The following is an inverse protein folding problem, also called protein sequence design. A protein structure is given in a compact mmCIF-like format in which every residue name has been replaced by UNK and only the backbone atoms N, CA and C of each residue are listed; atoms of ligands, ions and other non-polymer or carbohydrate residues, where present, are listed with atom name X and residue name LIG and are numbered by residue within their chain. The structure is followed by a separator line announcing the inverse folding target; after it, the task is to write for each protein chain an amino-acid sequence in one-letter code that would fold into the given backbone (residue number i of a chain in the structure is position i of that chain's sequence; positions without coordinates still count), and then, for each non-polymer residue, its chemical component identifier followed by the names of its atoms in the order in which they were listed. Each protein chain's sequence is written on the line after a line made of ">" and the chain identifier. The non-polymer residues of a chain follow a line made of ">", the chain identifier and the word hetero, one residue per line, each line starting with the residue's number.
data_IF_949728107003
#
_entry.id   IF_949728107003
#
_cell.length_a   1.000
_cell.length_b   1.000
_cell.length_c   1.000
_cell.angle_alpha   90.00
_cell.angle_beta   90.00
_cell.angle_gamma   90.00
#
_symmetry.space_group_name_H-M   'P 1'
#
loop_
_entity.id
_entity.type
_entity.pdbx_description
1 polymer ?
#
# COMPACT_ATOMS: atom_id res chain seq x y z
N UNK A 1 -24.30 -25.93 -73.82
CA UNK A 1 -24.18 -26.33 -72.56
C UNK A 1 -23.09 -26.41 -72.07
N UNK A 2 -21.90 -25.43 -71.81
CA UNK A 2 -22.58 -24.86 -70.59
C UNK A 2 -20.98 -26.20 -69.10
N UNK A 3 -20.28 -25.85 -68.96
CA UNK A 3 -20.01 -25.49 -67.73
C UNK A 3 -18.21 -24.83 -67.29
N UNK A 4 -18.27 -23.52 -66.78
CA UNK A 4 -17.04 -22.68 -66.75
C UNK A 4 -16.37 -23.00 -65.64
N UNK A 5 -15.72 -22.83 -65.15
CA UNK A 5 -14.53 -23.38 -63.47
C UNK A 5 -14.97 -22.18 -62.56
N UNK A 6 -15.55 -22.28 -61.67
CA UNK A 6 -16.08 -21.36 -60.67
C UNK A 6 -14.61 -21.04 -59.80
N UNK A 7 -14.42 -19.61 -59.72
CA UNK A 7 -13.73 -19.41 -58.52
C UNK A 7 -13.94 -19.34 -57.40
N UNK A 8 -13.06 -19.36 -56.39
CA UNK A 8 -12.81 -19.34 -54.97
C UNK A 8 -13.63 -17.87 -54.60
N UNK A 9 -14.02 -17.76 -53.30
CA UNK A 9 -14.22 -16.55 -52.46
C UNK A 9 -13.54 -15.17 -52.25
N UNK A 10 -13.13 -14.38 -52.50
CA UNK A 10 -12.37 -13.36 -51.82
C UNK A 10 -12.49 -13.24 -50.15
N UNK A 11 -11.40 -12.86 -49.69
CA UNK A 11 -11.44 -12.77 -48.30
C UNK A 11 -11.45 -11.07 -47.54
N UNK A 12 -12.27 -10.43 -47.15
CA UNK A 12 -12.63 -9.15 -47.08
C UNK A 12 -11.20 -8.64 -46.46
N UNK A 13 -10.66 -7.40 -47.15
CA UNK A 13 -9.53 -6.41 -46.19
C UNK A 13 -10.49 -6.35 -45.28
N UNK A 14 -9.33 -6.14 -43.83
CA UNK A 14 -9.84 -4.91 -42.79
C UNK A 14 -9.85 -3.22 -43.50
N UNK A 15 -10.94 -2.72 -43.71
CA UNK A 15 -10.96 -1.58 -43.80
C UNK A 15 -9.85 -0.15 -42.82
N UNK A 16 -9.30 -0.08 -43.58
CA UNK A 16 -8.77 1.16 -42.87
C UNK A 16 -9.17 2.68 -41.95
N UNK A 17 -10.47 2.63 -41.98
CA UNK A 17 -11.44 3.54 -41.52
C UNK A 17 -11.34 3.39 -40.03
N UNK A 18 -11.06 2.01 -38.94
CA UNK A 18 -11.71 1.93 -37.86
C UNK A 18 -9.87 2.68 -36.81
N UNK A 19 -8.95 3.31 -37.57
CA UNK A 19 -7.57 3.51 -36.83
C UNK A 19 -7.69 5.38 -36.54
N UNK A 20 -8.27 5.78 -38.07
CA UNK A 20 -8.26 6.94 -37.91
C UNK A 20 -9.52 8.06 -36.89
N UNK A 21 -10.75 6.83 -36.21
CA UNK A 21 -11.69 7.82 -35.33
C UNK A 21 -11.01 7.50 -33.81
N UNK A 22 -10.46 6.35 -33.74
CA UNK A 22 -10.01 6.40 -32.32
C UNK A 22 -8.53 7.21 -32.44
N UNK A 23 -7.82 7.56 -33.42
CA UNK A 23 -6.55 8.97 -32.71
C UNK A 23 -7.18 10.06 -32.70
N UNK A 24 -8.42 10.53 -34.12
CA UNK A 24 -9.23 11.78 -33.41
C UNK A 24 -10.03 11.66 -31.67
N UNK A 25 -10.55 10.90 -31.27
CA UNK A 25 -11.05 10.67 -29.85
C UNK A 25 -10.16 10.78 -28.89
N UNK A 26 -8.91 10.44 -29.07
CA UNK A 26 -7.87 10.37 -28.49
C UNK A 26 -6.96 11.76 -28.55
N UNK A 27 -7.04 12.27 -29.41
CA UNK A 27 -6.04 13.74 -30.16
C UNK A 27 -7.44 14.74 -28.92
N UNK A 28 -8.61 14.37 -29.16
CA UNK A 28 -9.79 15.77 -28.87
C UNK A 28 -9.54 15.24 -27.11
N UNK A 29 -9.58 14.69 -26.42
CA UNK A 29 -9.43 14.42 -25.16
C UNK A 29 -8.24 14.79 -24.64
N UNK A 30 -7.08 14.66 -25.25
CA UNK A 30 -6.02 15.63 -24.95
C UNK A 30 -5.62 17.17 -24.88
N UNK A 31 -6.82 17.77 -25.83
CA UNK A 31 -6.89 19.53 -25.84
C UNK A 31 -7.41 19.88 -24.66
N UNK A 32 -8.89 19.06 -24.24
CA UNK A 32 -9.85 19.27 -23.36
C UNK A 32 -9.07 19.18 -22.03
N UNK A 33 -8.26 18.05 -21.92
CA UNK A 33 -7.67 18.17 -20.53
C UNK A 33 -6.70 19.95 -20.02
N UNK A 34 -5.97 20.02 -21.43
CA UNK A 34 -5.25 20.96 -21.21
C UNK A 34 -6.02 22.68 -21.18
N UNK A 35 -7.23 22.64 -21.79
CA UNK A 35 -8.49 24.00 -21.43
C UNK A 35 -8.84 24.61 -20.11
N UNK A 36 -9.06 23.45 -19.58
CA UNK A 36 -9.48 23.37 -17.89
C UNK A 36 -8.83 25.05 -17.40
N UNK A 37 -9.96 25.57 -17.14
CA UNK A 37 -9.77 26.89 -16.66
C UNK A 37 -9.08 27.03 -15.55
N UNK A 38 -8.20 27.57 -15.16
CA UNK A 38 -7.25 28.04 -13.68
C UNK A 38 -8.14 28.48 -12.74
N UNK A 39 -7.82 27.87 -11.67
CA UNK A 39 -9.36 28.11 -10.55
C UNK A 39 -9.07 29.01 -9.74
N UNK A 40 -10.03 30.07 -9.55
CA UNK A 40 -10.50 31.29 -9.37
C UNK A 40 -10.44 30.66 -7.54
N UNK A 41 -9.18 31.69 -6.66
CA UNK A 41 -8.95 31.47 -5.44
C UNK A 41 -10.25 32.64 -4.37
N UNK A 42 -11.25 31.67 -4.15
CA UNK A 42 -11.98 32.32 -3.04
C UNK A 42 -11.28 33.40 -1.72
N UNK A 43 -11.62 34.44 -2.26
CA UNK A 43 -11.35 35.91 -1.34
C UNK A 43 -12.08 35.89 -0.85
N UNK A 44 -12.65 34.97 0.53
CA UNK A 44 -13.55 35.14 1.73
C UNK A 44 -13.98 33.98 2.71
N UNK A 45 -13.07 33.82 3.76
CA UNK A 45 -13.40 32.98 4.78
C UNK A 45 -15.38 32.85 4.86
N UNK A 46 -16.06 31.46 4.63
CA UNK A 46 -16.84 31.74 5.20
C UNK A 46 -17.04 31.40 6.63
N UNK A 47 -17.85 32.17 7.16
CA UNK A 47 -17.54 31.94 8.95
C UNK A 47 -18.63 30.75 8.62
N UNK A 48 -17.84 29.47 9.43
CA UNK A 48 -17.82 28.37 9.59
C UNK A 48 -18.94 27.96 10.53
N UNK A 49 -20.44 27.62 9.84
CA UNK A 49 -20.99 26.83 9.91
C UNK A 49 -21.03 25.39 10.52
N UNK A 50 -21.38 25.11 11.41
CA UNK A 50 -21.14 23.30 12.07
C UNK A 50 -21.54 22.76 10.75
N UNK A 51 -20.81 22.39 10.27
CA UNK A 51 -21.41 20.86 9.20
C UNK A 51 -21.53 19.82 10.43
N UNK A 52 -23.22 19.81 10.45
CA UNK A 52 -23.71 18.78 10.79
C UNK A 52 -23.64 17.25 10.19
N UNK A 53 -22.52 16.49 10.90
CA UNK A 53 -22.66 15.19 10.44
C UNK A 53 -23.26 14.46 10.58
N UNK A 54 -23.90 13.78 9.34
CA UNK A 54 -25.80 13.21 9.45
C UNK A 54 -25.02 12.10 8.95
N UNK A 55 -23.54 11.25 8.87
CA UNK A 55 -23.41 9.88 8.36
C UNK A 55 -22.51 10.17 9.19
N UNK A 56 -22.63 8.91 10.28
CA UNK A 56 -21.76 7.59 10.93
C UNK A 56 -20.66 7.82 11.87
N UNK A 57 -19.64 8.91 11.48
CA UNK A 57 -18.55 8.52 11.60
C UNK A 57 -18.21 9.65 13.18
N UNK A 58 -17.34 10.08 13.67
CA UNK A 58 -16.88 10.71 15.09
C UNK A 58 -16.60 12.12 14.26
N UNK A 59 -17.61 13.21 15.26
CA UNK A 59 -17.75 14.56 15.49
C UNK A 59 -16.42 15.18 15.54
N UNK A 60 -16.22 16.20 14.34
CA UNK A 60 -15.04 16.78 14.59
C UNK A 60 -15.24 18.30 14.76
N UNK A 61 -14.31 18.87 15.21
CA UNK A 61 -14.70 20.06 15.54
C UNK A 61 -13.31 20.95 14.42
N UNK A 62 -13.93 22.13 13.91
CA UNK A 62 -12.86 22.80 13.21
C UNK A 62 -12.78 24.91 13.90
N UNK A 63 -11.52 25.16 13.48
CA UNK A 63 -11.68 26.56 14.18
C UNK A 63 -11.63 27.03 15.34
N UNK A 64 -12.66 28.02 15.62
CA UNK A 64 -12.71 28.88 16.72
C UNK A 64 -13.18 27.39 18.10
N UNK A 65 -13.76 26.25 17.32
CA UNK A 65 -14.46 25.26 18.52
C UNK A 65 -13.79 24.30 18.77
N UNK A 66 -13.01 24.15 17.79
CA UNK A 66 -11.67 23.21 17.89
C UNK A 66 -10.54 23.60 19.08
N UNK A 67 -10.18 25.37 18.71
CA UNK A 67 -9.75 25.98 20.09
C UNK A 67 -10.30 25.87 21.59
N UNK A 68 -11.64 25.99 21.36
CA UNK A 68 -12.06 25.97 22.68
C UNK A 68 -12.11 24.82 22.97
N UNK A 69 -12.32 23.53 22.34
CA UNK A 69 -12.13 22.18 22.73
C UNK A 69 -10.41 22.00 23.47
N UNK A 70 -9.41 22.46 22.69
CA UNK A 70 -8.19 22.01 23.63
C UNK A 70 -8.08 22.96 24.67
N UNK A 71 -9.41 24.25 24.86
CA UNK A 71 -8.45 25.08 26.02
C UNK A 71 -9.55 24.05 27.10
N UNK A 72 -10.81 23.64 27.22
CA UNK A 72 -11.58 22.90 27.84
C UNK A 72 -11.25 21.14 28.13
N UNK A 73 -10.51 20.89 27.38
CA UNK A 73 -10.23 19.54 27.67
C UNK A 73 -8.75 19.11 27.98
N UNK A 74 -7.73 19.96 28.74
CA UNK A 74 -6.64 19.36 28.74
C UNK A 74 -6.01 17.98 29.10
N UNK A 75 -6.95 17.19 29.71
CA UNK A 75 -7.00 16.23 30.68
C UNK A 75 -7.18 14.88 29.36
N UNK A 76 -7.08 15.46 28.08
CA UNK A 76 -7.17 14.46 27.86
C UNK A 76 -6.33 14.23 26.15
N UNK A 77 -5.49 14.98 26.75
CA UNK A 77 -3.87 15.67 25.99
C UNK A 77 -4.23 15.81 24.70
N UNK A 78 -4.97 17.42 24.32
CA UNK A 78 -5.72 17.84 23.30
C UNK A 78 -4.33 18.94 22.90
N UNK A 79 -3.60 19.24 23.67
CA UNK A 79 -2.35 20.19 23.24
C UNK A 79 -0.94 19.40 23.45
N UNK A 80 -0.99 17.79 22.93
CA UNK A 80 0.16 17.22 22.90
C UNK A 80 0.42 17.16 22.03
N UNK A 81 2.20 17.58 22.00
CA UNK A 81 3.38 17.24 21.13
C UNK A 81 3.85 16.06 20.24
N UNK A 82 3.93 15.15 20.98
CA UNK A 82 3.77 14.00 20.79
C UNK A 82 2.75 12.89 21.51
N UNK A 83 2.47 11.84 20.79
CA UNK A 83 1.77 10.14 21.11
C UNK A 83 1.88 10.28 22.51
N UNK A 84 3.03 9.96 22.89
CA UNK A 84 3.39 10.15 24.61
C UNK A 84 2.44 10.43 25.45
N UNK A 85 2.15 11.76 24.83
CA UNK A 85 1.73 12.90 26.09
C UNK A 85 0.06 13.12 26.09
N UNK A 86 -0.20 11.87 25.12
CA UNK A 86 -1.41 11.40 25.00
C UNK A 86 -2.13 10.72 26.65
N UNK A 87 -3.29 11.10 27.09
CA UNK A 87 -3.80 10.86 28.63
C UNK A 87 -4.36 8.93 27.82
N UNK A 88 -4.77 8.18 28.70
CA UNK A 88 -5.54 6.94 28.75
C UNK A 88 -6.96 7.68 28.84
N UNK A 89 -7.78 8.83 28.84
CA UNK A 89 -8.70 9.11 28.50
C UNK A 89 -8.46 9.27 26.64
N UNK A 90 -7.33 10.14 26.19
CA UNK A 90 -7.84 10.58 24.81
C UNK A 90 -6.78 9.36 24.03
N UNK A 91 -6.47 8.47 24.57
CA UNK A 91 -6.66 6.83 23.86
C UNK A 91 -7.62 6.20 23.85
N UNK A 92 -8.72 6.25 24.51
CA UNK A 92 -9.77 6.16 24.64
C UNK A 92 -10.76 6.90 23.34
N UNK A 93 -10.58 8.12 23.58
CA UNK A 93 -11.33 8.56 21.99
C UNK A 93 -10.58 8.19 20.74
N UNK A 94 -9.42 8.18 20.65
CA UNK A 94 -8.95 7.51 19.88
C UNK A 94 -9.54 6.72 19.60
N UNK A 95 -9.47 5.54 20.65
CA UNK A 95 -9.97 3.94 20.03
C UNK A 95 -11.55 4.00 19.59
N UNK A 96 -12.21 4.38 20.13
CA UNK A 96 -13.54 4.88 19.64
C UNK A 96 -13.92 5.71 18.38
N UNK A 97 -12.72 6.52 17.78
CA UNK A 97 -12.97 7.01 16.60
C UNK A 97 -12.36 6.25 15.48
N UNK A 98 -11.23 5.69 15.66
CA UNK A 98 -10.84 4.84 15.08
C UNK A 98 -11.92 3.94 14.95
N UNK A 99 -12.97 2.94 15.76
CA UNK A 99 -13.57 2.31 15.58
C UNK A 99 -14.46 2.73 14.64
N UNK A 100 -15.50 4.23 14.60
CA UNK A 100 -16.59 4.79 14.26
C UNK A 100 -16.15 5.07 12.61
N UNK A 101 -14.60 5.52 12.43
CA UNK A 101 -14.12 5.86 11.46
C UNK A 101 -13.88 4.35 10.36
N UNK A 102 -13.22 3.69 10.84
CA UNK A 102 -13.05 2.52 10.23
C UNK A 102 -14.02 1.61 9.39
N UNK A 103 -15.44 2.11 10.50
CA UNK A 103 -16.81 1.09 9.61
C UNK A 103 -17.08 2.65 8.53
N UNK A 104 -17.28 3.77 8.84
CA UNK A 104 -17.78 4.78 8.39
C UNK A 104 -17.30 4.87 6.62
N UNK A 105 -15.55 4.98 6.86
CA UNK A 105 -14.99 4.82 5.27
C UNK A 105 -14.78 3.05 5.11
N UNK A 106 -15.54 2.47 5.76
CA UNK A 106 -15.62 1.18 5.21
C UNK A 106 -14.60 0.55 4.68
N UNK A 107 -13.68 0.67 5.76
CA UNK A 107 -11.94 0.18 5.13
C UNK A 107 -12.16 -1.39 4.96
N UNK A 108 -12.82 -2.28 5.27
CA UNK A 108 -13.02 -3.28 4.66
C UNK A 108 -13.09 -3.68 3.03
N UNK A 109 -14.41 -3.02 2.73
CA UNK A 109 -14.43 -2.66 1.37
C UNK A 109 -13.28 -1.83 0.49
N UNK A 110 -12.80 -1.22 1.24
CA UNK A 110 -11.17 -0.36 0.34
C UNK A 110 -10.53 -1.11 0.37
N UNK A 111 -10.28 -1.66 1.39
CA UNK A 111 -9.01 -2.96 1.43
C UNK A 111 -9.48 -4.81 0.18
N UNK A 112 -10.34 -4.29 0.36
CA UNK A 112 -10.47 -5.63 -1.26
C UNK A 112 -10.02 -4.83 -2.37
N UNK A 113 -10.68 -3.62 -2.35
CA UNK A 113 -10.09 -2.60 -3.59
C UNK A 113 -8.35 -3.12 -3.68
N UNK A 114 -7.83 -3.03 -2.78
CA UNK A 114 -6.35 -2.88 -2.60
C UNK A 114 -6.23 -3.82 -2.97
N UNK A 115 -6.55 -5.32 -2.61
CA UNK A 115 -6.47 -6.60 -2.66
C UNK A 115 -6.60 -7.18 -4.16
N UNK A 116 -7.57 -6.52 -5.11
CA UNK A 116 -8.33 -6.82 -6.05
C UNK A 116 -6.60 -6.42 -6.99
N UNK A 117 -6.43 -5.10 -7.04
CA UNK A 117 -5.65 -4.57 -7.39
C UNK A 117 -3.96 -5.42 -7.21
N UNK A 118 -3.58 -5.63 -6.46
CA UNK A 118 -2.73 -6.37 -5.51
C UNK A 118 -2.37 -7.95 -6.47
N UNK A 119 -3.92 -8.37 -6.80
CA UNK A 119 -3.51 -10.00 -7.62
C UNK A 119 -3.17 -9.35 -8.77
N UNK A 120 -3.74 -8.63 -9.25
CA UNK A 120 -3.49 -8.25 -10.31
C UNK A 120 -1.86 -7.63 -11.00
N UNK A 121 -1.59 -6.72 -9.69
CA UNK A 121 -0.47 -6.62 -9.85
C UNK A 121 0.66 -7.51 -9.96
N UNK A 122 0.34 -8.57 -9.39
CA UNK A 122 1.39 -9.81 -8.61
C UNK A 122 2.11 -10.39 -9.76
N UNK A 123 1.61 -10.65 -11.21
CA UNK A 123 2.40 -11.55 -12.07
C UNK A 123 3.79 -9.85 -12.91
N UNK A 124 3.27 -8.93 -13.00
CA UNK A 124 4.13 -8.03 -13.10
C UNK A 124 5.49 -7.99 -12.29
N UNK A 125 4.69 -7.82 -11.24
CA UNK A 125 5.30 -7.60 -9.73
C UNK A 125 6.77 -9.28 -9.69
N UNK A 126 6.45 -10.19 -10.15
CA UNK A 126 6.96 -11.48 -9.89
C UNK A 126 8.05 -11.92 -11.04
N UNK A 127 7.66 -10.99 -12.38
CA UNK A 127 8.65 -10.78 -13.13
C UNK A 127 9.51 -9.77 -12.81
N UNK A 128 9.43 -8.80 -12.32
CA UNK A 128 10.18 -7.63 -11.84
C UNK A 128 11.19 -8.28 -10.72
N UNK A 129 10.54 -9.21 -9.67
CA UNK A 129 10.90 -10.06 -8.88
C UNK A 129 12.57 -11.08 -9.44
N UNK A 130 12.09 -11.60 -10.34
CA UNK A 130 12.99 -12.55 -11.27
C UNK A 130 13.65 -12.28 -12.02
N UNK A 131 13.49 -11.21 -12.70
CA UNK A 131 14.38 -10.50 -13.42
C UNK A 131 15.58 -9.18 -12.56
N UNK A 132 14.98 -8.78 -11.62
CA UNK A 132 16.25 -8.33 -10.60
C UNK A 132 17.01 -9.21 -9.82
N UNK A 133 16.66 -10.58 -9.44
CA UNK A 133 16.95 -11.97 -8.97
C UNK A 133 18.33 -12.35 -9.47
N UNK A 134 17.64 -12.38 -10.98
CA UNK A 134 18.31 -13.33 -12.07
C UNK A 134 20.07 -12.71 -11.98
N UNK A 135 20.17 -11.40 -11.88
CA UNK A 135 21.21 -10.41 -11.62
C UNK A 135 22.50 -10.84 -10.64
N UNK A 136 21.83 -11.38 -9.69
CA UNK A 136 22.97 -11.64 -8.74
C UNK A 136 23.13 -12.99 -8.38
N UNK A 137 21.92 -13.85 -8.38
CA UNK A 137 21.63 -15.44 -7.82
C UNK A 137 20.57 -16.06 -9.24
N UNK A 138 21.33 -17.48 -9.13
CA UNK A 138 20.52 -18.44 -9.78
C UNK A 138 18.78 -18.63 -9.57
N UNK A 139 18.09 -18.34 -10.50
CA UNK A 139 16.97 -18.31 -10.18
C UNK A 139 16.04 -19.42 -9.45
N UNK A 140 16.76 -20.70 -9.48
CA UNK A 140 16.78 -22.16 -9.04
C UNK A 140 16.87 -22.00 -7.21
N UNK A 141 17.43 -20.92 -7.09
CA UNK A 141 17.87 -20.69 -5.45
C UNK A 141 16.63 -20.08 -4.62
N UNK A 142 15.22 -18.97 -5.53
CA UNK A 142 14.46 -18.43 -5.26
C UNK A 142 13.47 -19.35 -4.50
N UNK A 143 13.19 -20.37 -5.47
CA UNK A 143 12.45 -21.74 -4.84
C UNK A 143 12.62 -22.38 -3.68
N UNK A 144 14.07 -22.60 -3.34
CA UNK A 144 14.21 -22.85 -1.62
C UNK A 144 14.24 -21.62 -0.66
N UNK A 145 14.35 -20.00 -1.39
CA UNK A 145 13.99 -19.16 -0.26
C UNK A 145 12.52 -18.93 -0.46
N UNK A 146 11.88 -19.18 -0.98
CA UNK A 146 10.41 -19.56 -0.86
C UNK A 146 9.73 -20.31 0.14
N UNK A 147 10.63 -21.65 0.29
CA UNK A 147 10.44 -22.82 1.14
C UNK A 147 10.39 -22.41 2.60
N UNK A 148 11.80 -21.57 2.63
CA UNK A 148 12.30 -20.98 3.57
C UNK A 148 10.76 -19.77 4.40
N UNK A 149 10.27 -19.31 3.56
CA UNK A 149 9.32 -18.73 4.21
C UNK A 149 7.83 -19.12 4.97
N UNK A 150 7.82 -20.25 4.56
CA UNK A 150 5.99 -21.24 4.78
C UNK A 150 6.02 -21.12 6.46
N UNK A 151 6.87 -20.25 7.40
CA UNK A 151 6.28 -19.67 8.72
C UNK A 151 5.73 -18.83 8.72
N UNK A 152 6.13 -17.67 7.76
CA UNK A 152 5.26 -16.05 8.09
C UNK A 152 4.51 -16.15 6.53
N UNK A 153 4.76 -16.87 5.44
CA UNK A 153 3.89 -16.45 4.45
C UNK A 153 3.21 -17.62 4.21
N UNK A 154 1.56 -17.64 4.09
CA UNK A 154 0.69 -18.84 3.75
C UNK A 154 0.99 -19.66 2.35
N UNK A 155 0.93 -20.89 2.85
CA UNK A 155 1.51 -22.08 2.01
C UNK A 155 0.53 -21.50 0.67
N UNK A 156 -0.71 -21.29 0.08
CA UNK A 156 -0.84 -20.77 -1.08
C UNK A 156 -0.29 -19.65 -1.80
N UNK A 157 0.29 -18.49 -1.13
CA UNK A 157 1.04 -17.69 -1.33
C UNK A 157 2.45 -18.02 -1.89
N UNK A 158 2.83 -19.33 -1.34
CA UNK A 158 4.45 -19.98 -1.54
C UNK A 158 4.17 -20.82 -2.64
N UNK A 159 3.02 -21.49 -2.85
CA UNK A 159 2.63 -21.73 -4.28
C UNK A 159 2.55 -20.90 -5.59
N UNK A 160 1.39 -20.16 -5.57
CA UNK A 160 1.08 -19.43 -6.41
C UNK A 160 2.39 -18.48 -7.14
N UNK A 161 3.30 -17.73 -6.32
CA UNK A 161 4.43 -17.46 -6.02
C UNK A 161 5.48 -18.00 -6.71
N UNK A 162 5.57 -19.52 -6.44
CA UNK A 162 6.93 -20.10 -6.78
C UNK A 162 6.18 -20.79 -7.92
N UNK A 163 5.90 -21.15 -8.59
CA UNK A 163 4.96 -21.32 -10.20
C UNK A 163 5.09 -20.77 -11.06
N UNK A 164 4.83 -19.42 -10.68
CA UNK A 164 4.99 -17.89 -11.30
C UNK A 164 6.62 -18.26 -11.74
N UNK A 165 7.24 -17.92 -10.75
CA UNK A 165 8.85 -17.73 -10.87
C UNK A 165 9.11 -18.96 -12.07
N UNK A 166 8.90 -20.36 -11.53
CA UNK A 166 9.40 -21.28 -12.43
C UNK A 166 8.95 -21.09 -13.45
N UNK A 167 7.73 -20.59 -14.04
CA UNK A 167 7.13 -20.58 -15.58
C UNK A 167 7.97 -18.97 -16.39
N UNK A 168 8.69 -18.34 -15.27
CA UNK A 168 9.53 -17.37 -15.94
C UNK A 168 11.20 -17.86 -16.33
N UNK A 169 11.40 -18.55 -15.12
CA UNK A 169 12.70 -19.30 -14.96
C UNK A 169 13.15 -20.09 -16.44
N UNK A 170 11.88 -20.79 -16.46
CA UNK A 170 11.64 -21.67 -17.72
C UNK A 170 11.68 -21.12 -18.95
N UNK A 171 11.73 -19.76 -19.12
CA UNK A 171 11.72 -19.40 -20.69
C UNK A 171 13.30 -18.82 -20.68
N UNK A 172 14.01 -18.63 -19.85
CA UNK A 172 15.44 -18.66 -20.12
C UNK A 172 15.73 -16.93 -20.36
N UNK A 173 17.38 -16.69 -18.99
CA UNK A 173 17.27 -15.60 -18.90
C UNK A 173 17.21 -14.91 -20.36
N UNK A 174 16.66 -13.21 -20.05
CA UNK A 174 16.69 -12.24 -21.17
C UNK A 174 17.86 -11.85 -21.26
N UNK A 175 18.61 -10.88 -22.05
CA UNK A 175 19.79 -10.72 -22.76
C UNK A 175 20.36 -9.84 -21.76
N UNK A 176 21.40 -9.59 -20.95
CA UNK A 176 22.01 -8.59 -19.75
C UNK A 176 21.74 -7.47 -21.59
N UNK A 177 20.94 -6.10 -21.33
CA UNK A 177 21.05 -5.38 -22.47
C UNK A 177 19.36 -4.76 -21.90
N UNK A 178 18.97 -3.79 -23.56
CA UNK A 178 17.96 -3.24 -23.72
C UNK A 178 16.69 -3.49 -23.15
N UNK A 179 16.77 -4.90 -23.26
CA UNK A 179 15.43 -5.92 -23.40
C UNK A 179 15.42 -6.34 -22.03
N UNK A 180 16.06 -6.49 -21.27
CA UNK A 180 16.24 -6.26 -19.69
C UNK A 180 15.40 -5.37 -18.57
N UNK A 181 16.14 -4.20 -19.11
CA UNK A 181 15.60 -2.96 -19.01
C UNK A 181 14.36 -2.29 -18.96
N UNK A 182 13.78 -2.87 -20.60
CA UNK A 182 12.12 -2.55 -21.18
C UNK A 182 11.69 -3.10 -20.56
N UNK A 183 12.14 -4.90 -20.33
CA UNK A 183 11.08 -5.63 -19.61
C UNK A 183 10.77 -4.93 -17.92
N UNK A 184 11.66 -4.85 -17.34
CA UNK A 184 11.96 -4.09 -15.88
C UNK A 184 10.86 -3.13 -15.55
N UNK A 185 10.81 -1.96 -16.31
CA UNK A 185 10.09 -1.00 -16.69
C UNK A 185 8.84 -0.83 -16.84
N UNK A 186 8.50 -2.14 -17.96
CA UNK A 186 7.38 -2.23 -18.35
C UNK A 186 6.37 -3.30 -17.02
N UNK A 187 7.32 -4.09 -16.32
CA UNK A 187 6.54 -4.34 -15.06
C UNK A 187 6.40 -4.00 -14.19
N UNK A 188 7.24 -2.84 -13.92
CA UNK A 188 7.10 -1.80 -12.44
C UNK A 188 6.01 -0.86 -12.79
N UNK A 189 5.98 -0.52 -14.08
CA UNK A 189 4.64 0.26 -14.46
C UNK A 189 3.78 -0.44 -14.07
N UNK A 190 2.98 -1.72 -14.63
CA UNK A 190 2.26 -2.79 -14.06
C UNK A 190 2.18 -2.95 -12.64
N UNK A 191 2.76 -3.25 -12.16
CA UNK A 191 3.36 -3.66 -10.58
C UNK A 191 2.78 -2.10 -9.82
N UNK A 192 2.55 -1.46 -10.26
CA UNK A 192 2.32 0.03 -9.22
C UNK A 192 0.99 0.00 -9.36
N UNK A 193 -0.06 -0.42 -10.12
CA UNK A 193 -1.40 -0.35 -9.64
C UNK A 193 -1.68 -0.81 -7.74
N UNK A 194 -1.45 -1.85 -7.45
CA UNK A 194 -1.16 -2.21 -6.29
C UNK A 194 -1.19 -0.92 -5.16
N UNK A 195 0.04 -0.25 -5.76
CA UNK A 195 0.40 0.72 -4.25
C UNK A 195 -0.08 2.06 -5.08
N UNK A 196 -0.67 2.61 -6.20
CA UNK A 196 -1.82 3.29 -6.35
C UNK A 196 -2.93 3.37 -5.63
N UNK A 197 -3.38 1.98 -5.32
CA UNK A 197 -4.67 1.77 -4.71
C UNK A 197 -4.71 1.78 -3.37
N UNK A 198 -3.30 1.27 -2.63
CA UNK A 198 -2.68 1.41 -1.64
C UNK A 198 -2.76 2.89 -1.20
N UNK A 199 -2.26 4.00 -1.86
CA UNK A 199 -2.37 5.33 -1.59
C UNK A 199 -4.03 6.25 -1.68
N UNK A 200 -4.39 5.69 -2.72
CA UNK A 200 -6.02 5.80 -2.73
C UNK A 200 -6.64 5.23 -1.47
N UNK A 201 -6.37 4.36 -0.65
CA UNK A 201 -7.20 4.06 0.27
C UNK A 201 -6.53 4.41 1.81
N UNK A 202 -5.11 4.99 1.35
CA UNK A 202 -4.68 5.79 2.91
C UNK A 202 -5.40 7.96 2.36
N UNK A 203 -5.58 7.92 1.35
CA UNK A 203 -6.58 8.97 1.07
C UNK A 203 -7.87 8.50 1.69
N UNK A 204 -8.67 7.85 1.46
CA UNK A 204 -9.82 7.54 2.46
C UNK A 204 -9.53 7.53 3.86
N UNK A 205 -9.04 6.50 4.46
CA UNK A 205 -8.43 6.89 5.73
C UNK A 205 -8.13 8.17 6.30
N UNK A 206 -7.27 9.21 5.59
CA UNK A 206 -7.05 10.12 5.93
C UNK A 206 -7.81 11.67 5.63
N UNK A 207 -9.00 11.60 5.09
CA UNK A 207 -10.30 11.86 4.38
C UNK A 207 -10.04 13.34 3.64
N UNK A 208 -8.84 12.63 2.73
CA UNK A 208 -8.30 13.55 1.80
C UNK A 208 -8.52 12.94 0.28
N UNK A 209 -8.12 14.26 -0.09
CA UNK A 209 -8.63 13.85 -2.01
C UNK A 209 -7.42 13.74 -2.56
N UNK A 210 -7.23 13.25 -3.78
CA UNK A 210 -5.50 12.94 -4.46
C UNK A 210 -5.41 14.28 -5.64
N UNK A 211 -4.72 15.26 -5.00
CA UNK A 211 -4.37 16.54 -5.29
C UNK A 211 -3.25 16.47 -6.28
N UNK A 212 -2.37 15.34 -6.38
CA UNK A 212 -0.98 15.24 -6.74
C UNK A 212 -1.12 15.12 -8.52
N UNK A 213 -0.53 15.83 -9.43
CA UNK A 213 -0.59 15.57 -10.76
C UNK A 213 -0.06 14.13 -11.19
N UNK A 214 -1.07 13.49 -12.26
CA UNK A 214 -0.84 12.38 -12.88
C UNK A 214 0.58 11.67 -12.46
N UNK A 215 1.60 12.43 -13.28
CA UNK A 215 3.21 12.27 -13.05
C UNK A 215 3.35 11.99 -11.88
N UNK A 216 2.86 13.15 -10.88
CA UNK A 216 4.22 12.63 -9.98
C UNK A 216 3.48 11.68 -8.97
N UNK A 217 2.30 11.52 -9.03
CA UNK A 217 1.14 10.40 -8.49
C UNK A 217 2.14 9.09 -9.15
N UNK A 218 2.18 8.62 -10.60
CA UNK A 218 2.94 7.36 -10.92
C UNK A 218 4.42 7.75 -10.79
N UNK A 219 5.38 8.81 -10.17
CA UNK A 219 6.72 8.83 -10.25
C UNK A 219 6.61 8.30 -8.63
N UNK A 220 5.69 8.55 -7.77
CA UNK A 220 6.01 8.24 -6.29
C UNK A 220 5.57 7.14 -5.96
N UNK A 221 4.45 6.31 -6.46
CA UNK A 221 3.83 4.88 -6.27
C UNK A 221 4.93 4.00 -7.17
N UNK A 222 5.46 4.44 -8.17
CA UNK A 222 6.54 3.62 -8.99
C UNK A 222 7.48 3.28 -7.60
N UNK A 223 8.14 4.52 -7.14
CA UNK A 223 9.26 4.67 -6.66
C UNK A 223 9.15 3.77 -5.01
N UNK A 224 7.74 3.99 -4.51
CA UNK A 224 7.21 2.91 -3.97
C UNK A 224 6.63 1.51 -4.06
N UNK A 225 7.11 1.37 -5.20
CA UNK A 225 6.43 -0.30 -5.46
C UNK A 225 8.00 -0.60 -6.07
N UNK A 226 8.97 0.32 -5.99
CA UNK A 226 10.30 -0.38 -6.45
C UNK A 226 11.13 -0.56 -5.08
N UNK A 227 11.16 0.18 -4.35
CA UNK A 227 11.19 0.52 -2.99
C UNK A 227 10.43 -1.12 -2.42
N UNK A 228 9.85 -1.31 -2.63
CA UNK A 228 9.06 -2.70 -1.84
C UNK A 228 9.38 -3.81 -2.65
N UNK A 229 9.90 -3.46 -3.67
CA UNK A 229 10.73 -4.89 -4.96
C UNK A 229 11.98 -4.96 -3.79
N UNK A 230 12.83 -3.65 -3.96
CA UNK A 230 14.28 -3.94 -3.61
C UNK A 230 13.80 -4.58 -1.86
N UNK A 231 13.15 -4.40 -1.35
CA UNK A 231 12.53 -5.07 0.22
C UNK A 231 12.61 -6.64 0.34
N UNK A 232 11.61 -6.94 -0.80
CA UNK A 232 11.38 -8.41 -1.40
C UNK A 232 12.97 -8.95 -1.15
N UNK A 233 13.47 -8.36 -2.42
CA UNK A 233 14.72 -8.74 -2.62
C UNK A 233 15.75 -8.88 -1.37
N UNK A 234 15.84 -7.93 -0.74
CA UNK A 234 16.79 -7.57 0.35
C UNK A 234 16.37 -8.66 1.50
N UNK A 235 14.77 -9.15 1.83
CA UNK A 235 14.29 -9.75 2.89
C UNK A 235 15.02 -11.59 2.33
N UNK A 236 14.75 -11.74 0.88
CA UNK A 236 15.06 -13.02 0.35
C UNK A 236 16.76 -13.50 0.82
N UNK A 237 17.39 -12.30 0.47
CA UNK A 237 18.82 -12.64 -0.39
C UNK A 237 19.70 -12.82 1.64
N UNK A 238 18.74 -11.72 2.63
CA UNK A 238 18.83 -11.48 4.09
C UNK A 238 18.96 -13.32 4.82
N UNK A 239 18.23 -14.18 4.26
CA UNK A 239 18.13 -15.53 4.83
C UNK A 239 19.28 -16.33 4.22
N UNK A 240 19.89 -16.09 3.72
CA UNK A 240 21.22 -16.67 2.57
C UNK A 240 22.15 -16.38 2.61
N UNK A 241 22.66 -15.18 2.78
CA UNK A 241 23.89 -14.21 2.98
C UNK A 241 24.45 -14.09 4.31
N UNK A 242 23.73 -13.82 4.85
CA UNK A 242 24.05 -13.83 6.56
C UNK A 242 24.50 -14.88 6.54
N UNK A 243 23.98 -15.98 6.96
CA UNK A 243 24.54 -17.21 7.47
C UNK A 243 25.70 -17.31 6.46
N UNK A 244 26.41 -17.71 5.64
CA UNK A 244 27.17 -17.56 4.33
C UNK A 244 28.30 -16.55 5.19
N UNK A 245 27.89 -15.24 5.16
CA UNK A 245 28.86 -14.45 5.67
C UNK A 245 29.80 -14.80 7.53
N UNK A 246 28.53 -15.41 7.79
CA UNK A 246 28.88 -15.53 9.47
C UNK A 246 30.02 -16.47 9.38
N UNK A 247 29.74 -17.46 8.47
CA UNK A 247 30.68 -18.57 8.16
C UNK A 247 31.99 -18.09 7.89
N UNK A 248 31.95 -17.38 7.30
CA UNK A 248 33.01 -16.46 6.69
C UNK A 248 34.25 -15.82 7.53
N UNK A 249 33.25 -15.60 8.64
CA UNK A 249 34.07 -14.75 9.47
C UNK A 249 34.25 -15.23 10.77
N UNK A 250 33.93 -16.70 10.68
CA UNK A 250 34.08 -17.65 11.61
C UNK A 250 33.44 -17.29 13.11
N UNK A 251 32.15 -16.52 12.89
CA UNK A 251 30.97 -16.41 13.76
C UNK A 251 30.90 -18.31 13.68
N UNK A 252 30.91 -18.75 15.12
CA UNK A 252 30.82 -20.27 15.19
C UNK A 252 29.11 -20.41 15.07
N UNK A 253 28.56 -22.09 14.54
CA UNK A 253 27.48 -22.27 14.85
C UNK A 253 26.97 -21.88 16.13
N UNK A 254 27.66 -22.17 17.41
CA UNK A 254 26.97 -21.45 18.86
C UNK A 254 26.49 -20.15 18.67
N UNK A 255 26.59 -18.75 17.45
CA UNK A 255 26.33 -17.79 17.45
C UNK A 255 24.35 -17.90 16.83
N UNK A 256 23.90 -18.48 17.49
CA UNK A 256 22.43 -18.72 16.48
C UNK A 256 21.76 -17.43 16.98
N UNK A 257 22.33 -16.79 18.02
CA UNK A 257 21.48 -15.70 18.34
C UNK A 257 21.50 -14.23 17.16
N UNK A 258 22.54 -14.13 16.52
CA UNK A 258 22.93 -13.66 16.05
C UNK A 258 21.98 -14.02 14.34
N UNK A 259 21.70 -15.54 13.81
CA UNK A 259 20.95 -15.64 13.24
C UNK A 259 19.35 -15.39 13.27
N UNK A 260 18.96 -15.52 14.75
CA UNK A 260 18.03 -14.55 15.12
C UNK A 260 17.68 -13.01 15.17
N UNK A 261 18.94 -12.29 14.98
CA UNK A 261 18.67 -10.83 14.93
C UNK A 261 18.29 -10.45 13.94
N UNK A 262 18.33 -11.75 12.51
CA UNK A 262 17.68 -11.24 11.36
C UNK A 262 16.04 -10.79 10.94
N UNK A 263 15.65 -11.67 11.94
CA UNK A 263 14.14 -11.32 12.30
C UNK A 263 13.39 -9.39 12.62
N UNK A 264 14.42 -8.93 13.88
CA UNK A 264 14.19 -7.73 14.29
C UNK A 264 15.03 -6.88 13.13
N UNK A 265 15.67 -6.99 12.39
CA UNK A 265 16.56 -6.28 11.25
C UNK A 265 15.08 -6.11 10.17
N UNK A 266 14.37 -6.81 9.69
CA UNK A 266 14.07 -7.58 9.04
C UNK A 266 12.11 -6.33 9.12
N UNK A 267 12.18 -6.67 10.71
CA UNK A 267 10.90 -6.34 11.44
C UNK A 267 11.42 -4.67 11.31
N UNK A 268 12.30 -4.04 11.38
CA UNK A 268 13.07 -2.41 11.80
C UNK A 268 12.72 -1.90 10.36
N UNK A 269 12.86 -3.02 9.35
CA UNK A 269 13.16 -2.19 7.75
C UNK A 269 11.24 -1.83 7.38
N UNK A 270 10.63 -2.79 7.95
CA UNK A 270 9.06 -2.93 7.52
C UNK A 270 8.30 -2.01 7.78
N UNK A 271 9.00 -1.94 9.54
CA UNK A 271 8.30 -0.67 10.31
C UNK A 271 8.97 0.59 9.67
N UNK A 272 9.99 0.75 9.49
CA UNK A 272 10.63 2.13 8.32
C UNK A 272 9.66 2.28 7.12
N UNK A 273 9.29 1.29 6.49
CA UNK A 273 8.76 0.96 5.52
C UNK A 273 7.39 1.93 5.38
N UNK A 274 6.80 1.23 6.45
CA UNK A 274 5.19 1.67 6.76
C UNK A 274 5.08 2.80 7.03
N UNK A 275 6.22 3.31 8.41
CA UNK A 275 6.59 5.03 8.00
C UNK A 275 6.28 5.74 7.16
N UNK A 276 7.53 5.56 5.89
CA UNK A 276 7.17 6.16 4.87
C UNK A 276 6.09 6.16 4.29
N UNK A 277 5.71 5.22 4.01
CA UNK A 277 4.26 5.03 3.38
C UNK A 277 3.22 6.21 3.89
N UNK A 278 2.49 5.78 5.34
CA UNK A 278 2.06 6.86 5.81
C UNK A 278 2.71 8.46 5.87
N UNK A 279 3.61 8.52 5.73
CA UNK A 279 3.87 9.94 5.53
C UNK A 279 3.85 10.70 4.36
N UNK A 280 4.51 9.79 3.55
CA UNK A 280 4.10 10.35 1.74
C UNK A 280 3.42 9.35 0.75
N UNK A 281 2.45 8.20 1.24
CA UNK A 281 1.37 7.71 0.83
C UNK A 281 0.17 8.69 0.56
N UNK A 282 -0.48 9.54 1.67
CA UNK A 282 -1.60 10.66 1.62
C UNK A 282 -1.05 11.87 0.66
N UNK A 283 -1.53 12.25 0.31
CA UNK A 283 -1.74 13.08 -0.70
C UNK A 283 -2.13 14.66 0.14
N UNK A 284 -1.59 14.62 1.71
CA UNK A 284 -1.34 16.04 2.25
C UNK A 284 -0.11 16.58 2.86
N UNK A 285 0.08 17.34 3.44
CA UNK A 285 1.08 17.66 4.08
C UNK A 285 1.76 16.75 5.29
N UNK A 286 3.21 16.69 4.70
CA UNK A 286 3.56 15.33 5.17
C UNK A 286 3.95 15.40 7.36
N UNK A 287 3.49 14.53 7.78
CA UNK A 287 3.38 14.39 9.30
C UNK A 287 4.41 13.86 9.81
N UNK A 288 4.88 14.38 10.73
CA UNK A 288 6.29 14.69 11.59
C UNK A 288 6.62 13.16 12.00
N UNK A 289 7.19 12.42 12.12
CA UNK A 289 7.49 10.86 12.23
C UNK A 289 7.16 10.17 13.39
N UNK A 290 7.30 11.27 14.38
CA UNK A 290 6.60 10.74 15.55
C UNK A 290 5.27 10.31 15.67
N UNK A 291 4.39 11.44 14.81
CA UNK A 291 3.20 10.63 14.42
C UNK A 291 2.55 9.54 13.87
N UNK A 292 3.38 9.22 12.77
CA UNK A 292 2.85 8.04 12.02
C UNK A 292 3.90 6.67 12.37
N UNK A 293 4.71 6.80 13.46
CA UNK A 293 5.60 6.01 13.89
C UNK A 293 4.78 4.71 14.84
N UNK A 294 3.88 5.17 15.45
CA UNK A 294 3.08 4.37 16.88
C UNK A 294 2.19 3.65 15.86
N UNK A 295 1.24 4.32 15.03
CA UNK A 295 0.62 3.30 13.96
C UNK A 295 1.01 2.69 12.75
N UNK A 296 2.14 3.04 12.70
CA UNK A 296 3.70 1.54 12.11
C UNK A 296 3.54 0.30 13.01
N UNK A 297 3.97 0.85 14.45
CA UNK A 297 3.99 -0.37 15.35
C UNK A 297 3.11 -1.12 15.45
N UNK A 298 1.80 -0.23 15.61
CA UNK A 298 0.72 -1.32 16.05
C UNK A 298 0.64 -2.28 14.97
N UNK A 299 0.32 -1.52 13.57
CA UNK A 299 0.45 -2.01 12.28
C UNK A 299 1.39 -3.71 11.45
N UNK A 300 2.63 -2.94 11.94
CA UNK A 300 3.96 -4.44 12.30
C UNK A 300 3.33 -5.45 12.92
N UNK A 301 2.78 -5.39 14.44
CA UNK A 301 2.09 -6.22 15.36
C UNK A 301 1.33 -6.95 15.03
N UNK A 302 0.31 -6.19 14.31
CA UNK A 302 -0.76 -6.96 14.09
C UNK A 302 -0.72 -7.94 12.68
N UNK A 303 -0.11 -7.14 11.98
CA UNK A 303 0.26 -8.45 10.83
C UNK A 303 1.28 -9.60 10.92
N UNK A 304 1.84 -9.48 12.31
CA UNK A 304 2.82 -10.61 12.42
C UNK A 304 1.76 -11.49 12.99
N UNK A 305 0.67 -10.74 14.29
CA UNK A 305 -0.14 -11.68 14.79
C UNK A 305 -0.93 -12.72 13.79
N UNK A 306 -1.73 -11.77 12.70
CA UNK A 306 -2.44 -12.09 11.69
C UNK A 306 -1.58 -12.79 10.85
N UNK A 307 -0.54 -12.91 10.68
CA UNK A 307 0.12 -13.72 10.11
C UNK A 307 0.31 -15.23 10.83
N UNK A 308 0.41 -15.37 11.68
CA UNK A 308 0.67 -16.66 12.72
C UNK A 308 -0.89 -16.98 12.91
N UNK A 309 -2.00 -16.70 13.26
CA UNK A 309 -3.07 -16.35 12.82
C UNK A 309 -3.40 -17.72 12.29
N UNK A 310 -3.50 -16.86 10.42
CA UNK A 310 -3.37 -16.96 9.30
C UNK A 310 -2.81 -18.34 8.94
N UNK A 311 -1.41 -18.80 9.08
CA UNK A 311 -1.03 -19.88 9.17
C UNK A 311 -1.28 -21.16 9.66
N UNK A 312 -1.51 -20.35 11.17
CA UNK A 312 -2.42 -21.70 11.95
C UNK A 312 -3.53 -22.12 11.71
N UNK A 313 -4.58 -21.09 11.05
CA UNK A 313 -5.43 -21.53 10.35
C UNK A 313 -5.89 -22.75 9.34
N UNK A 314 -4.75 -22.04 8.05
CA UNK A 314 -4.86 -22.70 7.20
C UNK A 314 -4.18 -24.06 7.07
N UNK A 315 -3.51 -24.24 8.58
CA UNK A 315 -2.78 -25.31 8.59
C UNK A 315 -3.70 -26.22 8.95
N UNK A 316 -4.30 -26.13 10.07
CA UNK A 316 -5.48 -26.77 10.74
C UNK A 316 -6.64 -26.98 9.94
N UNK A 317 -7.28 -25.99 9.80
CA UNK A 317 -8.83 -26.33 8.86
C UNK A 317 -8.28 -25.87 7.10
N UNK A 318 -7.90 -25.82 6.77
CA UNK A 318 -7.20 -25.90 5.41
C UNK A 318 -7.47 -27.10 4.69
N UNK A 319 -8.42 -27.63 4.76
CA UNK A 319 -9.00 -29.00 4.12
C UNK A 319 -9.77 -28.51 3.01
N UNK A 320 -9.82 -27.24 2.86
CA UNK A 320 -10.53 -26.15 1.63
C UNK A 320 -9.47 -27.14 0.03
N UNK A 321 -7.97 -27.04 0.41
CA UNK A 321 -7.16 -27.78 -0.77
C UNK A 321 -7.87 -29.24 -0.99
N UNK A 322 -8.82 -30.24 -0.27
CA UNK A 322 -9.38 -31.07 -0.70
C UNK A 322 -10.59 -31.06 -1.31
N UNK A 323 -11.54 -30.03 -1.24
CA UNK A 323 -12.54 -30.17 -2.16
C UNK A 323 -12.38 -29.08 -3.31
N UNK A 324 -11.76 -27.76 -3.11
CA UNK A 324 -11.22 -27.27 -3.98
C UNK A 324 -9.86 -26.95 -4.60
N UNK A 325 -8.75 -27.72 -4.58
CA UNK A 325 -7.59 -27.82 -5.09
C UNK A 325 -6.90 -26.79 -5.29
N UNK A 326 -5.98 -26.06 -6.43
CA UNK A 326 -5.39 -24.94 -6.37
C UNK A 326 -6.42 -23.90 -6.25
N UNK A 327 -8.00 -23.57 -6.27
CA UNK A 327 -8.59 -22.83 -6.12
C UNK A 327 -8.79 -22.13 -4.57
N UNK A 328 -8.68 -22.95 -3.73
CA UNK A 328 -8.30 -23.28 -2.10
C UNK A 328 -6.77 -22.04 -2.16
N UNK A 329 -6.29 -22.69 -2.49
CA UNK A 329 -4.88 -21.80 -2.41
C UNK A 329 -4.80 -20.03 -2.56
N UNK A 330 -5.54 -19.70 -3.71
CA UNK A 330 -5.84 -18.34 -4.66
C UNK A 330 -6.80 -18.19 -3.45
N UNK A 331 -7.58 -18.50 -3.17
CA UNK A 331 -8.73 -17.89 -1.70
C UNK A 331 -7.96 -17.55 -0.60
N UNK A 332 -7.35 -18.60 -0.51
CA UNK A 332 -6.31 -18.46 1.07
C UNK A 332 -5.45 -17.10 0.93
N UNK A 333 -4.78 -16.72 -0.50
CA UNK A 333 -4.04 -16.13 -0.69
C UNK A 333 -4.40 -14.38 -0.88
N UNK A 334 -5.79 -14.57 -1.38
CA UNK A 334 -6.87 -13.20 -1.33
C UNK A 334 -6.92 -12.53 -0.30
N UNK A 335 -7.98 -13.38 0.66
CA UNK A 335 -7.48 -13.61 2.17
C UNK A 335 -6.76 -12.69 3.11
N UNK A 336 -5.73 -13.42 3.18
CA UNK A 336 -4.32 -13.11 3.68
C UNK A 336 -3.84 -11.94 2.84
N UNK A 337 -4.17 -11.60 1.64
CA UNK A 337 -3.11 -9.84 1.37
C UNK A 337 -4.41 -9.00 2.22
N UNK A 338 -6.05 -10.02 1.69
CA UNK A 338 -7.02 -8.38 2.23
C UNK A 338 -7.14 -8.37 3.85
N UNK A 339 -6.95 -9.46 4.81
CA UNK A 339 -6.19 -9.40 6.56
C UNK A 339 -5.17 -8.10 6.13
N UNK A 340 -4.23 -7.87 5.56
CA UNK A 340 -2.64 -7.75 5.46
C UNK A 340 -2.98 -6.12 5.45
N UNK A 341 -3.94 -5.62 4.02
CA UNK A 341 -4.32 -4.39 3.57
C UNK A 341 -5.10 -3.78 4.87
N UNK A 342 -6.47 -4.66 5.21
CA UNK A 342 -6.92 -3.68 6.57
C UNK A 342 -5.65 -3.32 7.30
N UNK A 343 -4.89 -4.46 7.96
CA UNK A 343 -4.10 -3.71 9.32
C UNK A 343 -3.11 -2.10 8.80
N UNK A 344 -2.71 -2.61 7.59
CA UNK A 344 -2.09 -1.30 7.31
C UNK A 344 -2.71 -0.05 7.15
N UNK A 345 -4.13 -0.39 6.69
CA UNK A 345 -5.02 0.86 6.79
C UNK A 345 -5.37 0.95 8.28
N UNK A 346 -5.76 0.04 9.01
CA UNK A 346 -6.21 0.26 10.46
C UNK A 346 -4.97 0.92 11.40
N UNK A 347 -3.77 0.42 11.01
CA UNK A 347 -2.54 1.83 11.27
C UNK A 347 -2.79 3.17 10.52
N UNK A 348 -2.94 3.29 9.44
CA UNK A 348 -3.17 4.80 9.52
C UNK A 348 -4.03 5.94 10.09
N UNK A 349 -5.48 4.39 9.87
CA UNK A 349 -6.62 5.13 11.02
C UNK A 349 -6.09 5.85 12.28
N UNK A 350 -5.24 4.68 13.01
CA UNK A 350 -4.85 5.22 14.37
C UNK A 350 -3.74 6.88 14.10
N UNK A 351 -3.13 6.31 13.12
CA UNK A 351 -2.57 8.01 12.74
C UNK A 351 -2.88 8.81 12.61
N UNK A 352 -3.75 8.93 11.63
CA UNK A 352 -5.06 9.99 11.79
C UNK A 352 -5.62 10.16 12.67
N UNK A 353 -6.15 9.48 13.54
CA UNK A 353 -7.11 9.40 15.09
C UNK A 353 -6.04 10.02 16.03
N UNK A 354 -4.94 9.77 15.84
CA UNK A 354 -3.70 10.75 16.93
C UNK A 354 -3.74 11.98 16.56
N UNK A 355 -3.32 12.30 15.14
CA UNK A 355 -3.11 13.71 14.88
C UNK A 355 -4.38 14.25 15.19
N UNK A 356 -5.97 13.84 14.84
CA UNK A 356 -6.84 14.74 15.26
C UNK A 356 -7.21 14.61 16.76
N UNK A 357 -6.76 13.99 17.59
CA UNK A 357 -6.93 14.34 19.01
C UNK A 357 -6.06 15.70 19.32
N UNK A 358 -5.23 16.20 18.81
CA UNK A 358 -4.45 17.56 18.72
C UNK A 358 -4.78 18.77 18.66
N UNK A 359 -4.81 19.86 19.24
CA UNK A 359 -4.77 21.35 18.47
C UNK A 359 -3.62 21.68 18.15
N UNK A 360 -2.32 20.95 18.59
CA UNK A 360 -1.05 21.23 18.11
C UNK A 360 -0.60 20.93 16.70
N UNK A 361 0.22 21.75 16.19
CA UNK A 361 0.66 21.09 14.39
C UNK A 361 1.76 19.91 14.58
N UNK A 362 0.86 18.76 13.84
CA UNK A 362 1.51 17.50 13.69
C UNK A 362 2.39 17.64 12.63
N UNK A 363 2.25 18.80 11.88
CA UNK A 363 3.02 18.64 10.11
C UNK A 363 4.31 18.92 10.28
N UNK A 364 5.17 18.78 9.05
CA UNK A 364 6.36 19.66 9.02
C UNK A 364 6.31 20.79 8.33
N UNK A 365 7.33 21.65 9.21
CA UNK A 365 7.71 22.98 8.71
C UNK A 365 7.49 24.03 10.09
N UNK A 366 7.20 25.49 9.65
CA UNK A 366 6.68 26.36 10.46
C UNK A 366 4.95 25.95 11.28
N UNK A 367 4.98 26.17 12.69
CA UNK A 367 3.74 25.95 13.14
C UNK A 367 2.84 26.67 12.52
N UNK A 368 1.73 26.36 12.21
CA UNK A 368 0.59 26.51 11.18
C UNK A 368 -0.53 26.66 12.20
N UNK A 369 -1.55 27.36 12.09
CA UNK A 369 -2.77 27.59 12.99
C UNK A 369 -3.72 26.66 12.36
N UNK A 370 -4.50 26.22 12.87
CA UNK A 370 -6.39 25.06 12.19
C UNK A 370 -6.56 25.90 11.39
N UNK A 371 -6.62 24.71 10.11
CA UNK A 371 -7.16 25.11 8.72
C UNK A 371 -5.93 25.44 7.65
N UNK A 372 -5.39 25.59 8.48
CA UNK A 372 -3.76 26.38 7.66
C UNK A 372 -2.54 25.32 6.91
N UNK A 373 -2.63 23.86 7.67
CA UNK A 373 -2.45 22.81 7.42
C UNK A 373 -2.00 22.28 6.12
N UNK A 374 -3.09 22.66 5.52
CA UNK A 374 -3.12 21.29 4.21
C UNK A 374 -3.16 19.88 4.81
N UNK A 375 -3.64 19.53 5.93
CA UNK A 375 -4.04 18.20 6.60
C UNK A 375 -5.13 18.19 7.39
N UNK A 376 -5.98 17.11 6.72
CA UNK A 376 -7.55 17.33 7.20
C UNK A 376 -7.45 17.24 8.53
N UNK A 377 -6.69 16.12 8.78
CA UNK A 377 -6.93 15.48 10.31
C UNK A 377 -5.85 16.36 11.22
N UNK A 378 -5.05 16.81 10.99
CA UNK A 378 -4.24 18.15 11.61
C UNK A 378 -5.39 19.78 11.80
N UNK A 379 -6.10 19.72 10.83
CA UNK A 379 -6.82 20.98 10.66
C UNK A 379 -8.17 21.13 11.18
N UNK A 380 -8.72 19.79 11.98
CA UNK A 380 -9.78 19.20 12.81
C UNK A 380 -9.11 19.13 14.32
N UNK A 381 -9.89 18.83 15.13
CA UNK A 381 -10.29 18.22 16.70
C UNK A 381 -11.26 17.08 16.68
N UNK A 382 -11.21 15.95 16.91
CA UNK A 382 -11.62 15.23 17.21
C UNK A 382 -12.81 15.31 18.05
N UNK A 383 -13.54 14.76 18.46
CA UNK A 383 -14.97 15.12 19.26
C UNK A 383 -14.65 13.90 20.46
N UNK A 384 -14.80 14.31 21.77
CA UNK A 384 -14.72 13.10 22.75
C UNK A 384 -15.63 12.22 22.66
N UNK A 385 -15.53 10.75 23.34
CA UNK A 385 -16.11 9.50 22.90
C UNK A 385 -16.93 9.31 23.99
#
# INVERSE_FOLDING_TARGET
>A
MTASPSRPPATPEPGAGGSILWTLLVGTALIALAAAPKGRRPSSLPEAEPVRASDGGARSHTGRAAELVGATQPERGRKARNPTEITGAGWKDIAVRVYLEFNKDRVLSVAAGVTFYSLLSLFPAVAALVTCYGLFADVGVINQHLASLQGVLPSGAVEIIGDQVKRIASKGGGALGVTFFTSLLISLWSANAAMKAMFDALNVVYEEEEKRSFLMLNLRSLTFTAGALLFIIFALTSIVVLPVVFAFIGISDSAWFIALLRWPALLVVLLAGLSVLYRYGPSRERARWRWVGTGSLVACILWLVASLLFSWYVANFGNYNETYGSLGAVIGFMTWIWISATIVLLGGEINAEMEHQTVRDTTTGPELPLGAREARMADSVGAAA
#
